data_IF_136228093262
#
_entry.id   IF_136228093262
#
_cell.length_a   1.000
_cell.length_b   1.000
_cell.length_c   1.000
_cell.angle_alpha   90.00
_cell.angle_beta   90.00
_cell.angle_gamma   90.00
#
_symmetry.space_group_name_H-M   'P 1'
#
loop_
_entity.id
_entity.type
_entity.pdbx_description
1 polymer ?
#
# COMPACT_ATOMS: atom_id res chain seq x y z
N UNK A 1 9.21 -9.52 -21.01
CA UNK A 1 8.84 -9.59 -19.64
C UNK A 1 7.64 -9.82 -18.43
N UNK A 2 7.47 -11.32 -17.86
CA UNK A 2 6.14 -11.35 -17.16
C UNK A 2 6.05 -10.80 -16.09
N UNK A 3 5.42 -9.60 -16.17
CA UNK A 3 5.15 -9.16 -14.80
C UNK A 3 3.16 -9.39 -14.39
N UNK A 4 2.87 -9.56 -13.56
CA UNK A 4 1.60 -9.48 -13.08
C UNK A 4 1.11 -8.49 -12.75
N UNK A 5 0.99 -7.48 -13.79
CA UNK A 5 -0.31 -5.87 -13.01
C UNK A 5 -1.33 -6.67 -12.27
N UNK A 6 -1.77 -5.95 -11.24
CA UNK A 6 -2.90 -5.80 -10.76
C UNK A 6 -3.20 -4.27 -10.32
N UNK A 7 -3.92 -3.59 -11.45
CA UNK A 7 -4.30 -2.40 -11.40
C UNK A 7 -5.17 -2.08 -10.31
N UNK A 8 -5.57 -2.27 -9.59
CA UNK A 8 -6.56 -1.87 -8.20
C UNK A 8 -6.09 -2.51 -7.08
N UNK A 9 -4.36 -2.80 -6.87
CA UNK A 9 -3.95 -3.09 -5.52
C UNK A 9 -3.75 -1.37 -5.00
N UNK A 10 -3.35 -1.13 -4.10
CA UNK A 10 -2.87 -0.59 -3.47
C UNK A 10 -1.54 -0.52 -3.05
N UNK A 11 -1.26 -1.79 -2.42
CA UNK A 11 -0.35 -2.05 -2.40
C UNK A 11 -0.14 -3.79 -2.53
N UNK A 12 0.90 -4.61 -3.17
CA UNK A 12 1.18 -5.72 -3.24
C UNK A 12 2.48 -6.23 -2.86
N UNK A 13 2.23 -7.96 -1.86
CA UNK A 13 3.53 -8.15 -1.31
C UNK A 13 3.67 -9.63 -2.26
N UNK A 14 5.14 -9.36 -2.63
CA UNK A 14 5.39 -10.91 -3.66
C UNK A 14 6.76 -11.31 -2.81
N UNK A 15 6.39 -12.26 -1.81
CA UNK A 15 7.45 -12.47 -0.72
C UNK A 15 8.26 -11.45 0.13
N UNK A 16 9.38 -11.06 0.11
CA UNK A 16 10.21 -10.10 0.49
C UNK A 16 10.01 -8.75 -0.16
N UNK A 17 9.36 -8.51 -1.02
CA UNK A 17 9.21 -7.32 -2.35
C UNK A 17 7.47 -6.60 -2.06
N UNK A 18 7.71 -5.36 -1.45
CA UNK A 18 6.56 -4.50 -1.67
C UNK A 18 6.32 -3.62 -2.58
N UNK A 19 5.37 -3.29 -3.30
CA UNK A 19 5.25 -2.35 -4.20
C UNK A 19 4.01 -1.71 -3.67
N UNK A 20 3.56 -0.57 -4.34
CA UNK A 20 2.67 0.17 -4.04
C UNK A 20 2.10 1.32 -5.38
N UNK A 21 0.90 1.58 -5.91
CA UNK A 21 0.75 2.43 -6.47
C UNK A 21 1.17 3.66 -6.92
N UNK A 22 0.45 4.90 -5.71
CA UNK A 22 0.85 5.83 -5.36
C UNK A 22 1.85 6.77 -3.89
N UNK A 23 1.47 7.83 -4.07
CA UNK A 23 1.92 8.59 -2.38
C UNK A 23 1.49 7.94 -1.87
N UNK A 24 0.47 8.23 -1.39
CA UNK A 24 -0.52 7.32 -0.07
C UNK A 24 -0.67 6.01 0.22
N UNK A 25 -0.93 5.34 -1.03
CA UNK A 25 -0.29 4.27 -0.85
C UNK A 25 0.78 3.31 -0.41
N UNK A 26 1.90 4.29 -0.56
CA UNK A 26 3.22 3.79 -0.15
C UNK A 26 3.13 4.38 1.48
N UNK A 27 2.55 5.36 1.77
CA UNK A 27 2.36 4.98 3.40
C UNK A 27 2.02 3.96 4.16
N UNK A 28 0.59 3.49 2.97
CA UNK A 28 0.06 2.79 3.86
C UNK A 28 0.69 1.28 3.73
N UNK A 29 1.69 1.11 2.62
CA UNK A 29 2.52 0.26 2.55
C UNK A 29 3.80 0.45 3.43
N UNK A 30 3.81 1.13 3.56
CA UNK A 30 5.21 1.39 5.01
C UNK A 30 4.95 0.90 6.29
N UNK A 31 3.74 1.35 7.00
CA UNK A 31 2.75 0.93 7.59
C UNK A 31 2.30 -0.43 7.96
N UNK A 32 2.37 -0.92 6.66
CA UNK A 32 2.07 -2.58 6.80
C UNK A 32 3.79 -3.30 7.24
N UNK A 33 4.68 -2.39 6.48
CA UNK A 33 6.27 -3.58 6.29
C UNK A 33 6.43 -3.42 8.07
N UNK A 34 5.51 -1.73 8.46
CA UNK A 34 6.44 -1.54 10.46
C UNK A 34 5.33 -3.03 10.92
N UNK A 35 3.84 -3.18 10.54
CA UNK A 35 3.50 -4.05 10.98
C UNK A 35 4.19 -5.83 11.15
N UNK A 36 4.20 -6.03 9.93
CA UNK A 36 5.77 -7.00 9.33
C UNK A 36 6.60 -7.32 10.23
N UNK A 37 7.51 -6.13 10.25
CA UNK A 37 8.44 -6.41 11.15
C UNK A 37 8.77 -6.07 12.56
N UNK A 38 7.32 -5.61 12.93
CA UNK A 38 7.46 -5.68 14.35
C UNK A 38 5.79 -6.30 14.79
N UNK A 39 5.57 -5.66 14.88
CA UNK A 39 3.55 -6.05 15.26
C UNK A 39 2.49 -4.69 14.80
N UNK A 40 1.07 -4.96 15.43
CA UNK A 40 -0.14 -4.30 14.54
C UNK A 40 -0.05 -2.72 15.23
N UNK A 41 0.23 -3.07 16.90
CA UNK A 41 0.49 -2.71 18.02
C UNK A 41 1.18 -0.91 17.31
N UNK A 42 2.39 -1.31 17.30
CA UNK A 42 3.78 -0.44 16.77
C UNK A 42 3.06 0.19 15.20
N UNK A 43 2.98 -0.31 14.70
CA UNK A 43 2.30 0.68 13.12
C UNK A 43 0.85 1.53 13.25
N UNK A 44 0.21 1.12 14.51
CA UNK A 44 -0.98 2.05 15.05
C UNK A 44 -0.24 3.38 15.51
N UNK A 45 0.29 2.61 16.50
CA UNK A 45 1.53 4.18 17.15
C UNK A 45 1.88 4.75 16.49
N UNK A 46 2.57 4.51 15.03
CA UNK A 46 3.08 5.14 14.26
C UNK A 46 2.20 5.81 13.10
N UNK A 47 1.22 5.37 13.25
CA UNK A 47 -0.21 5.86 12.71
C UNK A 47 -0.39 7.25 13.22
N UNK A 48 -0.56 6.96 14.15
CA UNK A 48 -1.28 8.00 15.07
C UNK A 48 -0.18 9.07 15.82
N UNK A 49 0.95 9.00 16.00
CA UNK A 49 2.39 9.57 15.98
C UNK A 49 2.26 10.70 14.82
N UNK A 50 2.22 10.21 13.55
CA UNK A 50 2.45 10.87 12.61
C UNK A 50 0.73 11.48 11.78
N UNK A 51 0.12 12.05 12.84
CA UNK A 51 -1.72 11.90 12.86
C UNK A 51 -1.70 11.69 11.14
N UNK A 52 -1.57 9.99 10.64
CA UNK A 52 -1.89 9.57 9.47
C UNK A 52 -3.27 8.52 9.34
N UNK A 53 -4.38 8.53 9.03
CA UNK A 53 -5.29 8.09 8.63
C UNK A 53 -5.10 6.85 7.73
N UNK A 54 -4.60 5.26 8.74
CA UNK A 54 -3.73 4.34 7.80
C UNK A 54 -5.26 3.39 7.33
N UNK A 55 -4.91 3.62 5.71
CA UNK A 55 -5.72 2.40 5.22
C UNK A 55 -5.12 0.92 4.99
N UNK A 56 -5.86 0.45 5.72
CA UNK A 56 -5.07 -1.28 5.68
C UNK A 56 -5.88 -1.96 4.64
N UNK A 57 -6.90 -1.72 3.58
CA UNK A 57 -7.46 -2.62 2.67
C UNK A 57 -6.13 -2.56 1.68
N UNK A 58 -5.43 -3.97 1.16
CA UNK A 58 -4.35 -3.49 -0.06
C UNK A 58 -4.74 -3.76 -0.87
N UNK A 59 -6.15 -4.09 -1.33
CA UNK A 59 -7.04 -4.35 -2.77
C UNK A 59 -7.41 -3.23 -3.19
N UNK A 60 -7.51 -1.94 -2.34
CA UNK A 60 -8.91 -1.00 -2.54
C UNK A 60 -7.93 0.47 -2.73
N UNK A 61 -7.95 0.41 -4.02
CA UNK A 61 -7.42 1.74 -4.11
C UNK A 61 -8.36 2.62 -4.73
N UNK A 62 -8.48 3.70 -4.16
CA UNK A 62 -9.92 4.40 -4.50
C UNK A 62 -9.78 5.81 -5.90
N UNK A 63 -8.15 5.25 -6.21
CA UNK A 63 -7.99 5.65 -7.86
C UNK A 63 -7.89 5.32 -8.78
N UNK A 64 -7.66 3.83 -8.47
CA UNK A 64 -7.41 3.05 -9.27
C UNK A 64 -8.75 3.24 -11.07
N UNK A 65 -10.04 3.93 -10.28
CA UNK A 65 -10.93 3.97 -11.50
C UNK A 65 -10.75 5.41 -12.15
N UNK A 66 -9.91 6.22 -11.49
CA UNK A 66 -9.82 7.58 -12.13
C UNK A 66 -8.96 7.75 -13.21
N UNK A 67 -8.13 6.66 -13.31
CA UNK A 67 -7.18 7.19 -14.47
C UNK A 67 -7.43 5.79 -15.44
N UNK A 68 -8.71 5.29 -15.96
CA UNK A 68 -9.24 4.04 -17.38
C UNK A 68 -7.72 4.07 -18.48
N UNK A 69 -7.17 4.83 -18.50
CA UNK A 69 -5.78 5.06 -20.05
C UNK A 69 -4.78 4.78 -19.27
N UNK A 70 -4.23 3.43 -18.95
CA UNK A 70 -2.40 3.29 -18.84
C UNK A 70 -1.75 3.98 -19.96
N UNK A 71 -1.21 4.79 -19.73
CA UNK A 71 0.13 5.04 -21.03
C UNK A 71 1.04 4.10 -20.25
N UNK A 72 1.20 3.41 -21.63
CA UNK A 72 2.13 2.29 -21.85
C UNK A 72 3.20 3.27 -22.33
#
# INVERSE_FOLDING_TARGET
>A
PNVNWIKKARWVQDGKYVSSSGVSAGIDAALYIVSELTNIENAEFVSKDIEYTWHRVASEDPFAEMYPYTRS
#
